data_IF_081311613257
#
_entry.id   IF_081311613257
#
_cell.length_a   1.000
_cell.length_b   1.000
_cell.length_c   1.000
_cell.angle_alpha   90.00
_cell.angle_beta   90.00
_cell.angle_gamma   90.00
#
_symmetry.space_group_name_H-M   'P 1'
#
loop_
_entity.id
_entity.type
_entity.pdbx_description
1 polymer ?
#
# COMPACT_ATOMS: atom_id res chain seq x y z
N UNK A 1 -9.05 -39.76 53.76
CA UNK A 1 -9.26 -39.46 52.18
C UNK A 1 -9.70 -38.50 51.54
N UNK A 2 -10.74 -37.86 52.03
CA UNK A 2 -11.73 -36.23 51.66
C UNK A 2 -10.89 -34.94 51.58
N UNK A 3 -9.71 -34.83 52.49
CA UNK A 3 -9.06 -33.47 53.06
C UNK A 3 -8.02 -33.13 51.56
N UNK A 4 -7.70 -34.24 50.82
CA UNK A 4 -6.61 -34.40 49.83
C UNK A 4 -7.08 -33.61 48.67
N UNK A 5 -8.68 -34.06 48.25
CA UNK A 5 -9.50 -33.86 46.91
C UNK A 5 -10.23 -32.48 47.30
N UNK A 6 -10.36 -31.93 47.96
CA UNK A 6 -10.99 -30.75 48.58
C UNK A 6 -9.73 -29.44 48.72
N UNK A 7 -8.37 -29.64 48.69
CA UNK A 7 -7.03 -29.23 48.94
C UNK A 7 -6.85 -29.07 46.92
N UNK A 8 -6.95 -29.96 46.24
CA UNK A 8 -6.48 -29.91 44.91
C UNK A 8 -7.59 -29.75 43.92
N UNK A 9 -8.54 -29.88 44.72
CA UNK A 9 -10.33 -28.73 44.10
C UNK A 9 -10.46 -27.00 44.00
N UNK A 10 -9.74 -26.41 45.57
CA UNK A 10 -9.50 -25.40 45.54
C UNK A 10 -8.16 -25.01 44.67
N UNK A 11 -7.19 -25.42 44.70
CA UNK A 11 -6.06 -24.72 44.21
C UNK A 11 -6.16 -24.79 42.52
N UNK A 12 -7.04 -26.15 42.00
CA UNK A 12 -7.56 -26.14 40.36
C UNK A 12 -8.64 -24.54 40.66
N UNK A 13 -9.71 -24.84 41.09
CA UNK A 13 -10.39 -23.38 40.59
C UNK A 13 -9.44 -21.99 41.29
N UNK A 14 -8.48 -22.10 41.93
CA UNK A 14 -7.38 -21.00 42.16
C UNK A 14 -6.59 -20.72 40.66
N UNK A 15 -6.86 -21.82 40.16
CA UNK A 15 -5.41 -21.61 39.00
C UNK A 15 -6.64 -21.64 37.83
N UNK A 16 -7.95 -22.02 37.94
CA UNK A 16 -8.58 -21.53 36.68
C UNK A 16 -9.57 -20.36 36.54
N UNK A 17 -9.42 -19.61 37.82
CA UNK A 17 -10.45 -18.67 38.08
C UNK A 17 -9.68 -16.97 38.20
N UNK A 18 -8.41 -17.18 39.12
CA UNK A 18 -7.34 -16.30 38.91
C UNK A 18 -6.15 -16.06 38.40
N UNK A 19 -6.38 -17.21 37.49
CA UNK A 19 -5.28 -17.24 36.61
C UNK A 19 -5.40 -16.86 35.44
N UNK A 20 -6.79 -15.99 34.80
CA UNK A 20 -6.77 -15.47 33.58
C UNK A 20 -5.70 -14.16 33.28
N UNK A 21 -5.07 -13.63 34.77
CA UNK A 21 -4.70 -12.99 34.92
C UNK A 21 -3.27 -12.38 34.22
N UNK A 22 -2.32 -13.67 34.09
CA UNK A 22 -0.68 -13.80 33.08
C UNK A 22 -1.37 -13.16 32.06
N UNK A 23 -1.57 -14.52 31.41
CA UNK A 23 -1.55 -14.41 29.63
C UNK A 23 -2.31 -12.91 28.96
N UNK A 24 -3.62 -12.67 30.07
CA UNK A 24 -3.91 -11.20 29.69
C UNK A 24 -3.36 -10.46 30.04
N UNK A 25 -2.58 -10.61 30.81
CA UNK A 25 -1.68 -9.14 31.35
C UNK A 25 -0.56 -8.47 30.21
N UNK A 26 -0.01 -10.26 30.19
CA UNK A 26 0.95 -10.06 28.72
C UNK A 26 0.58 -9.63 27.50
N UNK A 27 -0.77 -10.24 27.13
CA UNK A 27 -1.27 -9.26 26.31
C UNK A 27 -1.40 -8.00 26.09
N UNK A 28 -1.81 -7.88 27.26
CA UNK A 28 -2.38 -5.97 27.71
C UNK A 28 -1.02 -5.48 27.47
N UNK A 29 0.24 -6.02 28.02
CA UNK A 29 1.46 -5.32 27.99
C UNK A 29 2.34 -4.93 26.68
N UNK A 30 2.17 -6.71 25.96
CA UNK A 30 2.62 -6.60 24.32
C UNK A 30 1.74 -5.44 23.47
N UNK A 31 0.59 -5.76 23.63
CA UNK A 31 -0.17 -4.30 22.60
C UNK A 31 -0.04 -2.92 23.29
N UNK A 32 0.54 -2.44 24.33
CA UNK A 32 0.42 -1.36 24.56
C UNK A 32 2.27 -1.23 24.41
N UNK A 33 3.04 -2.13 24.05
CA UNK A 33 4.58 -2.13 24.02
C UNK A 33 4.16 -2.00 22.08
N UNK A 34 3.76 -2.59 21.69
CA UNK A 34 3.13 -2.66 20.14
C UNK A 34 2.99 -1.49 19.37
N UNK A 35 2.29 -0.60 20.25
CA UNK A 35 1.41 0.27 20.24
C UNK A 35 2.44 1.56 20.09
N UNK A 36 3.22 1.43 21.35
CA UNK A 36 4.36 2.56 21.66
C UNK A 36 5.22 2.44 20.90
N UNK A 37 5.60 1.07 19.95
CA UNK A 37 6.29 0.88 18.76
C UNK A 37 6.26 1.53 17.78
N UNK A 38 4.91 1.44 17.31
CA UNK A 38 3.92 2.08 15.89
C UNK A 38 4.70 3.54 16.00
N UNK A 39 4.68 4.76 16.92
CA UNK A 39 4.73 5.68 17.58
C UNK A 39 6.22 6.07 17.41
N UNK A 40 7.22 5.02 17.35
CA UNK A 40 8.56 5.34 17.26
C UNK A 40 9.18 4.75 16.16
N UNK A 41 8.51 3.73 15.69
CA UNK A 41 8.40 3.64 14.11
C UNK A 41 8.21 4.71 13.30
N UNK A 42 7.36 5.28 13.31
CA UNK A 42 6.66 6.29 12.37
C UNK A 42 7.39 7.74 12.90
N UNK A 43 8.31 8.21 13.31
CA UNK A 43 9.14 8.85 13.56
C UNK A 43 10.22 9.08 12.98
N UNK A 44 10.65 7.50 12.32
CA UNK A 44 11.38 7.45 11.44
C UNK A 44 12.87 7.44 12.10
N UNK A 45 12.95 6.76 13.33
CA UNK A 45 14.08 6.60 14.38
C UNK A 45 13.86 4.74 14.47
N UNK A 46 14.58 4.44 12.70
CA UNK A 46 14.37 3.27 12.81
C UNK A 46 15.25 2.56 13.40
N UNK A 47 16.76 3.21 14.16
CA UNK A 47 18.00 2.12 14.47
C UNK A 47 17.24 1.74 16.27
N UNK A 48 16.33 2.52 16.65
CA UNK A 48 15.97 2.21 18.32
C UNK A 48 14.57 1.33 17.91
N UNK A 49 13.97 1.46 16.82
CA UNK A 49 12.55 0.76 16.66
C UNK A 49 12.96 -0.72 16.33
N UNK A 50 14.28 -0.84 15.45
CA UNK A 50 14.97 -2.33 14.76
C UNK A 50 15.12 -3.32 16.46
N UNK A 51 16.01 -2.54 17.63
CA UNK A 51 16.46 -2.95 18.65
C UNK A 51 14.80 -3.17 19.35
N UNK A 52 13.83 -2.61 19.38
CA UNK A 52 12.54 -2.45 19.99
C UNK A 52 11.90 -3.98 19.65
N UNK A 53 11.79 -3.60 18.39
CA UNK A 53 10.65 -4.75 17.33
C UNK A 53 11.99 -6.27 17.68
N UNK A 54 12.88 -6.32 17.49
CA UNK A 54 13.28 -7.30 18.22
C UNK A 54 13.43 -8.06 19.10
N UNK A 55 13.15 -7.36 20.11
CA UNK A 55 12.96 -7.63 21.65
C UNK A 55 11.53 -8.33 22.09
N UNK A 56 10.33 -7.24 21.14
CA UNK A 56 9.40 -7.85 20.95
C UNK A 56 8.47 -8.87 20.44
N UNK A 57 9.50 -9.37 19.32
CA UNK A 57 9.52 -10.71 18.56
C UNK A 57 9.72 -11.99 19.23
N UNK A 58 10.36 -12.05 20.43
CA UNK A 58 10.51 -13.45 21.14
C UNK A 58 9.30 -13.30 22.14
N UNK A 59 8.62 -11.80 22.53
CA UNK A 59 7.70 -12.18 23.63
C UNK A 59 5.85 -11.88 22.82
N UNK A 60 6.07 -12.33 21.91
CA UNK A 60 4.92 -12.33 20.46
C UNK A 60 4.29 -13.25 21.43
N UNK A 61 3.00 -12.82 21.42
CA UNK A 61 1.94 -14.01 21.88
C UNK A 61 1.26 -15.01 20.93
N UNK A 62 1.22 -14.52 19.59
CA UNK A 62 0.98 -15.87 18.22
C UNK A 62 1.78 -15.02 17.41
N UNK A 63 1.77 -16.63 16.52
CA UNK A 63 2.39 -16.58 15.21
C UNK A 63 2.14 -14.97 14.51
N UNK A 64 1.09 -14.65 14.65
CA UNK A 64 0.33 -13.48 13.51
C UNK A 64 0.88 -12.13 14.11
N UNK A 65 1.08 -12.03 15.89
CA UNK A 65 1.93 -11.28 16.26
C UNK A 65 3.35 -10.83 15.50
N UNK A 66 3.97 -11.84 15.83
CA UNK A 66 5.48 -12.00 15.76
C UNK A 66 5.40 -11.71 13.98
N UNK A 67 4.53 -12.40 13.02
CA UNK A 67 4.08 -11.81 12.01
C UNK A 67 4.65 -10.95 11.37
N UNK A 68 3.67 -9.76 11.89
CA UNK A 68 3.09 -8.29 11.63
C UNK A 68 4.69 -7.71 12.48
N UNK A 69 5.30 -7.99 13.28
CA UNK A 69 6.59 -7.57 13.81
C UNK A 69 7.50 -7.48 13.18
N UNK A 70 7.65 -9.25 12.61
CA UNK A 70 8.45 -8.99 11.54
C UNK A 70 8.68 -8.21 10.09
N UNK A 71 6.95 -8.03 9.72
CA UNK A 71 7.17 -7.38 8.85
C UNK A 71 7.32 -5.38 8.89
N UNK A 72 7.14 -5.36 10.12
CA UNK A 72 8.12 -3.94 11.01
C UNK A 72 9.25 -3.74 10.67
N UNK A 73 9.82 -5.11 10.78
CA UNK A 73 11.21 -5.67 10.99
C UNK A 73 12.14 -5.24 9.85
N UNK A 74 11.75 -5.80 8.97
CA UNK A 74 11.74 -5.83 7.42
C UNK A 74 11.86 -4.27 6.85
N UNK A 75 10.96 -3.75 7.39
CA UNK A 75 10.60 -2.56 6.41
C UNK A 75 11.46 -1.68 7.17
N UNK A 76 11.62 -1.75 8.39
CA UNK A 76 12.76 -0.97 9.37
C UNK A 76 14.35 -0.88 8.72
N UNK A 77 14.34 -2.04 8.23
CA UNK A 77 15.93 -2.51 7.91
C UNK A 77 16.12 -1.76 6.53
N UNK A 78 15.00 -1.79 5.49
CA UNK A 78 14.53 -1.02 4.19
C UNK A 78 14.69 0.33 4.17
N UNK A 79 14.37 0.66 5.37
CA UNK A 79 14.61 2.24 5.66
C UNK A 79 15.43 2.95 6.18
N UNK A 80 15.90 2.21 6.76
CA UNK A 80 17.36 2.51 7.48
C UNK A 80 18.82 2.25 6.61
N UNK A 81 18.51 1.53 5.48
CA UNK A 81 19.08 1.44 4.49
C UNK A 81 20.90 1.91 5.04
N UNK A 82 21.28 0.56 5.70
CA UNK A 82 22.66 0.78 6.40
C UNK A 82 23.06 -0.89 5.80
N UNK A 83 24.34 -1.03 5.23
CA UNK A 83 25.32 -2.17 4.80
C UNK A 83 24.48 -3.38 4.53
N UNK A 84 23.91 -4.24 5.15
CA UNK A 84 23.41 -5.65 4.78
C UNK A 84 21.84 -5.47 4.85
N UNK A 85 21.21 -4.06 5.08
CA UNK A 85 20.19 -4.05 5.73
C UNK A 85 19.19 -4.23 4.26
N UNK A 86 19.31 -4.32 2.98
CA UNK A 86 18.53 -4.25 2.05
C UNK A 86 18.41 -6.01 1.66
N UNK A 87 19.09 -6.86 2.17
CA UNK A 87 19.44 -8.51 1.92
C UNK A 87 18.20 -8.45 3.70
N UNK A 88 18.73 -8.23 5.02
CA UNK A 88 18.04 -8.83 6.10
C UNK A 88 16.54 -8.70 5.82
N UNK A 89 16.05 -7.28 5.33
CA UNK A 89 15.05 -6.87 5.32
C UNK A 89 14.04 -7.64 4.28
N UNK A 90 14.39 -8.03 2.88
CA UNK A 90 14.17 -9.20 1.76
C UNK A 90 14.42 -10.34 2.01
N UNK A 91 14.78 -11.02 3.37
CA UNK A 91 15.08 -12.20 3.55
C UNK A 91 13.98 -12.62 4.89
N UNK A 92 13.91 -11.39 5.75
CA UNK A 92 12.85 -11.61 6.66
C UNK A 92 11.23 -11.69 5.90
N UNK A 93 11.16 -10.70 4.85
CA UNK A 93 10.00 -10.73 4.16
C UNK A 93 9.82 -12.46 3.69
N UNK A 94 10.66 -13.10 3.13
CA UNK A 94 10.73 -13.85 2.50
C UNK A 94 10.33 -15.65 3.68
N UNK A 95 11.07 -15.23 4.80
CA UNK A 95 10.77 -16.06 5.80
C UNK A 95 9.07 -16.59 6.48
N UNK A 96 8.91 -14.82 6.16
CA UNK A 96 6.97 -15.05 6.50
C UNK A 96 6.24 -15.53 5.65
N UNK A 97 6.47 -14.76 3.90
CA UNK A 97 6.43 -15.79 2.70
C UNK A 97 6.32 -17.12 2.29
N UNK A 98 7.39 -17.60 2.75
CA UNK A 98 7.34 -19.05 2.75
C UNK A 98 6.99 -20.22 4.07
N UNK A 99 6.65 -19.02 5.54
CA UNK A 99 6.75 -19.83 6.39
C UNK A 99 5.21 -19.75 6.82
N UNK A 100 4.36 -21.51 6.78
CA UNK A 100 3.21 -21.75 6.60
C UNK A 100 2.90 -21.75 8.40
N UNK A 101 3.64 -21.29 9.23
CA UNK A 101 3.49 -21.22 10.53
C UNK A 101 3.11 -20.13 10.95
N UNK A 102 3.05 -19.15 9.48
CA UNK A 102 2.50 -17.57 9.33
C UNK A 102 0.82 -17.78 8.92
N UNK A 103 -0.22 -16.93 9.68
CA UNK A 103 -1.23 -17.11 8.90
C UNK A 103 -1.47 -16.37 7.28
N UNK A 104 -1.92 -16.71 6.46
CA UNK A 104 -2.24 -16.19 5.40
C UNK A 104 -2.48 -14.84 4.99
N UNK A 105 -2.90 -14.20 6.14
CA UNK A 105 -3.23 -12.75 6.26
C UNK A 105 -2.33 -11.87 6.54
N UNK A 106 -1.10 -12.41 7.03
CA UNK A 106 0.13 -11.36 7.36
C UNK A 106 1.13 -12.28 6.13
N UNK A 107 1.00 -13.50 5.48
CA UNK A 107 1.96 -13.63 4.49
C UNK A 107 1.29 -12.81 2.56
N UNK A 108 0.41 -12.83 2.92
CA UNK A 108 -0.53 -11.69 2.24
C UNK A 108 -0.20 -10.21 2.42
N UNK A 109 -0.39 -9.51 3.18
CA UNK A 109 0.46 -8.55 3.82
C UNK A 109 2.36 -8.09 3.27
N UNK A 110 2.80 -9.64 3.77
CA UNK A 110 4.53 -9.20 3.00
C UNK A 110 4.31 -9.27 1.59
N UNK A 111 3.86 -10.13 0.94
CA UNK A 111 3.70 -9.96 -0.26
C UNK A 111 3.61 -8.50 -1.06
N UNK A 112 1.79 -7.91 -0.52
CA UNK A 112 2.40 -6.56 -0.76
C UNK A 112 3.50 -5.72 -0.26
N UNK A 113 3.91 -5.93 0.46
CA UNK A 113 5.11 -5.12 0.83
C UNK A 113 6.10 -5.33 -0.54
N UNK A 114 6.82 -6.63 -0.34
CA UNK A 114 7.24 -6.77 -1.58
C UNK A 114 7.37 -6.55 -2.62
N UNK A 115 5.87 -6.23 -3.44
CA UNK A 115 5.81 -5.53 -4.46
C UNK A 115 5.82 -4.40 -4.51
N UNK A 116 5.16 -3.62 -3.09
CA UNK A 116 6.01 -2.04 -3.31
C UNK A 116 6.82 -1.31 -3.72
N UNK A 117 8.10 -2.29 -2.89
CA UNK A 117 9.98 -2.55 -3.15
C UNK A 117 10.31 -3.16 -4.48
N UNK A 118 9.38 -4.36 -5.17
CA UNK A 118 9.89 -4.16 -6.55
C UNK A 118 9.43 -2.84 -7.41
N UNK A 119 8.34 -2.22 -7.54
CA UNK A 119 7.83 -1.44 -8.36
C UNK A 119 9.35 -0.07 -7.77
N UNK A 120 9.57 0.57 -6.66
CA UNK A 120 10.73 1.27 -6.82
C UNK A 120 11.91 0.86 -7.14
N UNK A 121 12.38 -0.03 -7.76
CA UNK A 121 13.77 -0.28 -7.59
C UNK A 121 13.81 -1.35 -9.32
N UNK A 122 14.72 -1.45 -10.07
CA UNK A 122 15.56 -1.78 -11.06
C UNK A 122 15.42 -3.11 -11.61
N UNK A 123 15.40 -3.76 -12.45
CA UNK A 123 15.46 -4.95 -13.05
C UNK A 123 16.45 -6.00 -12.42
N UNK A 124 18.28 -4.87 -12.09
CA UNK A 124 19.20 -5.81 -11.37
C UNK A 124 18.83 -6.14 -10.06
N UNK A 125 18.11 -5.03 -9.27
CA UNK A 125 17.86 -5.18 -8.21
C UNK A 125 17.26 -6.60 -7.99
N UNK A 126 15.53 -6.73 -8.86
CA UNK A 126 14.76 -7.33 -9.17
C UNK A 126 15.43 -9.19 -8.81
N UNK A 127 16.78 -9.50 -9.96
CA UNK A 127 17.47 -10.63 -10.10
C UNK A 127 18.39 -10.90 -8.90
N UNK A 128 18.80 -9.59 -8.37
CA UNK A 128 20.09 -9.87 -7.34
C UNK A 128 19.01 -10.55 -5.84
N UNK A 129 17.32 -10.11 -5.75
CA UNK A 129 17.23 -10.29 -4.16
C UNK A 129 15.92 -11.23 -4.68
N UNK A 130 15.15 -11.12 -5.69
CA UNK A 130 14.23 -12.94 -6.14
C UNK A 130 14.88 -13.65 -7.19
N UNK A 131 15.77 -14.40 -7.02
CA UNK A 131 16.33 -15.47 -7.87
C UNK A 131 15.65 -16.42 -7.91
N UNK A 132 14.65 -16.59 -6.96
CA UNK A 132 14.55 -18.19 -7.09
C UNK A 132 12.88 -18.19 -6.99
N UNK A 133 12.09 -19.01 -7.16
CA UNK A 133 10.45 -19.09 -7.47
C UNK A 133 9.63 -19.00 -6.34
N UNK A 134 8.72 -18.56 -6.27
CA UNK A 134 8.11 -18.16 -7.71
C UNK A 134 8.03 -16.90 -8.44
N UNK A 135 9.21 -15.95 -7.80
CA UNK A 135 9.21 -14.71 -8.01
C UNK A 135 10.56 -14.71 -9.20
N UNK A 136 11.33 -15.89 -9.39
CA UNK A 136 12.11 -15.66 -10.69
C UNK A 136 11.08 -15.75 -11.80
N UNK A 137 9.94 -16.46 -12.00
CA UNK A 137 9.03 -17.01 -12.83
C UNK A 137 8.43 -16.01 -13.26
N UNK A 138 8.55 -14.48 -12.56
CA UNK A 138 7.13 -13.42 -13.14
C UNK A 138 8.25 -12.38 -14.25
N UNK A 139 9.26 -12.98 -14.50
CA UNK A 139 10.25 -11.96 -14.80
C UNK A 139 9.85 -12.04 -16.94
N UNK A 140 9.04 -11.76 -17.77
CA UNK A 140 8.89 -12.08 -18.75
C UNK A 140 10.38 -12.19 -19.81
N UNK A 141 9.96 -13.01 -20.71
CA UNK A 141 11.53 -13.08 -21.47
C UNK A 141 11.44 -12.25 -22.65
N UNK A 142 10.50 -11.44 -22.97
CA UNK A 142 10.38 -10.08 -23.85
C UNK A 142 10.20 -8.50 -22.70
N UNK A 143 10.11 -7.75 -23.75
CA UNK A 143 10.04 -6.36 -23.21
C UNK A 143 10.89 -5.29 -22.49
N UNK A 144 10.75 -4.28 -22.26
CA UNK A 144 12.01 -3.41 -21.75
C UNK A 144 11.86 -3.67 -20.33
N UNK A 145 13.22 -2.95 -19.49
CA UNK A 145 13.08 -3.74 -18.03
C UNK A 145 11.97 -2.73 -17.29
N UNK A 146 11.22 -1.44 -17.66
CA UNK A 146 9.71 -1.34 -16.90
C UNK A 146 8.68 -2.19 -17.00
N UNK A 147 8.49 -2.62 -17.96
CA UNK A 147 7.61 -3.34 -18.55
C UNK A 147 7.64 -4.60 -17.87
N UNK A 148 8.81 -5.58 -17.32
CA UNK A 148 9.15 -6.59 -17.06
C UNK A 148 8.64 -6.40 -15.98
N UNK A 149 9.30 -5.38 -14.93
CA UNK A 149 9.20 -5.05 -13.29
C UNK A 149 7.68 -4.95 -13.30
N UNK A 150 6.88 -4.50 -13.98
CA UNK A 150 5.58 -3.86 -13.90
C UNK A 150 4.46 -5.40 -13.70
N UNK A 151 5.20 -6.52 -14.61
CA UNK A 151 4.08 -7.84 -14.83
C UNK A 151 5.03 -7.88 -13.48
N UNK A 152 6.28 -8.19 -12.96
CA UNK A 152 6.26 -9.24 -11.69
C UNK A 152 5.88 -7.81 -10.67
N UNK A 153 5.51 -6.93 -10.53
CA UNK A 153 4.56 -5.92 -9.37
C UNK A 153 3.35 -6.80 -9.27
N UNK A 154 2.57 -7.07 -10.44
CA UNK A 154 1.30 -7.59 -10.54
C UNK A 154 0.89 -9.10 -10.35
N UNK A 155 1.82 -9.97 -10.57
CA UNK A 155 1.82 -11.45 -10.38
C UNK A 155 2.50 -11.73 -9.00
N UNK A 156 3.00 -10.75 -8.30
CA UNK A 156 3.36 -10.39 -6.56
C UNK A 156 2.20 -10.72 -5.89
N UNK A 157 1.31 -9.26 -6.57
CA UNK A 157 0.03 -8.83 -6.17
C UNK A 157 -1.62 -9.91 -6.57
N UNK A 158 -1.54 -10.19 -7.36
CA UNK A 158 -1.74 -11.60 -7.78
C UNK A 158 -2.08 -12.77 -6.59
N UNK A 159 -0.56 -12.80 -6.46
CA UNK A 159 -0.21 -13.82 -5.39
C UNK A 159 -0.77 -14.28 -3.95
N UNK A 160 -0.46 -12.07 -3.36
CA UNK A 160 -0.75 -11.57 -2.59
C UNK A 160 -2.15 -12.23 -2.19
N UNK A 161 -3.17 -11.36 -3.16
CA UNK A 161 -4.57 -12.19 -3.16
C UNK A 161 -4.92 -13.43 -3.29
N UNK A 162 -4.60 -14.02 -3.65
CA UNK A 162 -4.53 -15.94 -4.11
C UNK A 162 -4.35 -16.19 -2.66
N UNK A 163 -3.29 -15.75 -1.75
CA UNK A 163 -3.08 -16.26 -0.38
C UNK A 163 -3.97 -16.00 0.49
N UNK A 164 -4.28 -14.45 0.69
CA UNK A 164 -5.29 -14.15 1.59
C UNK A 164 -6.07 -12.72 0.48
N UNK A 165 -6.99 -13.05 0.04
CA UNK A 165 -7.41 -11.17 -0.04
C UNK A 165 -7.23 -10.22 0.89
N UNK A 166 -6.96 -8.81 0.29
CA UNK A 166 -7.09 -7.42 0.79
C UNK A 166 -7.03 -6.17 0.54
N UNK A 167 -8.21 -5.77 1.17
CA UNK A 167 -8.29 -4.10 0.35
C UNK A 167 -6.77 -3.52 -0.50
N UNK A 168 -6.14 -3.95 0.13
CA UNK A 168 -5.22 -3.21 -0.51
C UNK A 168 -4.77 -4.00 -1.81
N UNK A 169 -4.48 -5.21 -1.89
CA UNK A 169 -4.12 -5.87 -3.14
C UNK A 169 -5.09 -5.76 -4.16
N UNK A 170 -6.58 -5.30 -4.10
CA UNK A 170 -7.33 -5.29 -4.41
C UNK A 170 -7.53 -3.89 -5.38
N UNK A 171 -7.28 -2.98 -4.28
CA UNK A 171 -7.20 -1.87 -4.70
C UNK A 171 -5.96 -1.33 -6.26
N UNK A 172 -4.98 -2.14 -4.97
CA UNK A 172 -3.66 -1.60 -6.22
C UNK A 172 -3.77 -2.61 -6.67
N UNK A 173 -4.47 -3.52 -7.69
CA UNK A 173 -5.02 -3.87 -8.65
C UNK A 173 -5.55 -3.43 -9.29
N UNK A 174 -6.80 -2.99 -9.43
CA UNK A 174 -7.47 -2.03 -9.93
C UNK A 174 -6.79 -0.44 -10.31
N UNK A 175 -6.52 -0.31 -9.48
CA UNK A 175 -5.68 1.55 -9.73
C UNK A 175 -4.19 1.45 -10.10
N UNK A 176 -3.43 0.34 -10.32
CA UNK A 176 -2.04 0.24 -10.46
C UNK A 176 -1.98 -0.07 -12.05
N UNK A 177 -2.64 -1.08 -11.86
CA UNK A 177 -3.07 -2.31 -13.36
C UNK A 177 -4.14 -1.53 -14.24
N UNK A 178 -5.31 -1.71 -13.98
CA UNK A 178 -6.03 -1.49 -14.90
C UNK A 178 -5.61 -0.18 -15.36
N UNK A 179 -6.31 0.87 -14.34
CA UNK A 179 -6.53 2.13 -14.93
C UNK A 179 -5.09 2.95 -15.92
N UNK A 180 -4.04 2.14 -15.67
CA UNK A 180 -3.19 2.69 -16.67
C UNK A 180 -2.58 1.99 -17.66
N UNK A 181 -3.24 0.85 -17.45
CA UNK A 181 -3.62 -0.29 -18.55
C UNK A 181 -4.18 0.42 -19.66
N UNK A 182 -5.58 0.42 -19.52
CA UNK A 182 -6.59 0.99 -20.07
C UNK A 182 -6.36 2.54 -20.70
N UNK A 183 -5.83 3.74 -19.92
CA UNK A 183 -5.25 4.86 -20.36
C UNK A 183 -4.54 4.77 -21.57
N UNK A 184 -3.02 3.49 -21.55
CA UNK A 184 -1.70 3.69 -22.57
C UNK A 184 -2.32 2.55 -23.72
N UNK A 185 -3.99 2.40 -23.97
CA UNK A 185 -4.23 1.03 -24.98
C UNK A 185 -3.57 -0.32 -24.62
N UNK A 186 -2.85 -0.38 -23.88
CA UNK A 186 -2.27 -1.67 -23.54
C UNK A 186 -3.07 -2.97 -22.71
N UNK A 187 -4.48 -2.77 -22.89
CA UNK A 187 -5.21 -3.66 -22.18
C UNK A 187 -4.76 -5.59 -22.60
N UNK A 188 -4.00 -6.22 -22.50
CA UNK A 188 -3.91 -7.40 -23.00
C UNK A 188 -4.56 -8.50 -22.73
N UNK A 189 -5.15 -9.13 -23.63
CA UNK A 189 -6.06 -10.04 -23.70
C UNK A 189 -7.90 -9.43 -22.71
N UNK A 190 -8.08 -8.29 -23.02
CA UNK A 190 -9.42 -7.74 -22.54
C UNK A 190 -9.84 -7.10 -23.38
N UNK A 191 -11.06 -6.66 -23.63
CA UNK A 191 -11.40 -4.89 -24.09
C UNK A 191 -11.25 -4.35 -23.16
N UNK A 192 -11.00 -3.06 -23.51
CA UNK A 192 -11.01 -1.76 -22.29
C UNK A 192 -12.54 -1.31 -21.23
N UNK A 193 -14.06 -2.13 -22.36
CA UNK A 193 -15.07 -1.91 -21.27
C UNK A 193 -14.72 -3.46 -20.30
N UNK A 194 -14.07 -4.39 -20.78
CA UNK A 194 -13.95 -5.81 -19.66
C UNK A 194 -12.88 -5.30 -18.51
N UNK A 195 -11.87 -4.71 -19.13
CA UNK A 195 -11.10 -4.39 -18.10
C UNK A 195 -11.45 -3.18 -17.02
N UNK A 196 -12.39 -2.15 -17.08
CA UNK A 196 -12.73 -1.56 -16.42
C UNK A 196 -14.18 -1.66 -15.94
N UNK A 197 -15.13 -2.97 -16.11
CA UNK A 197 -15.76 -3.96 -15.45
C UNK A 197 -14.91 -4.40 -13.86
N UNK A 198 -13.50 -5.15 -14.87
CA UNK A 198 -12.79 -5.74 -13.07
C UNK A 198 -12.29 -4.65 -12.22
N UNK A 199 -11.83 -3.64 -12.93
CA UNK A 199 -11.24 -2.63 -11.82
C UNK A 199 -13.11 -2.72 -10.95
N UNK A 200 -14.29 -1.76 -11.49
CA UNK A 200 -15.32 -2.04 -10.79
C UNK A 200 -15.38 -2.94 -9.55
N UNK A 201 -14.54 -4.28 -10.12
CA UNK A 201 -15.04 -5.30 -9.24
C UNK A 201 -14.23 -5.31 -8.49
N UNK A 202 -12.77 -5.21 -8.80
CA UNK A 202 -11.50 -5.42 -7.74
C UNK A 202 -12.00 -4.17 -6.12
N UNK A 203 -12.51 -2.99 -7.21
CA UNK A 203 -12.79 -2.28 -6.48
C UNK A 203 -14.22 -2.36 -4.91
N UNK A 204 -15.04 -3.01 -5.64
CA UNK A 204 -16.50 -3.80 -4.76
C UNK A 204 -16.19 -4.90 -4.09
N UNK A 205 -14.92 -5.59 -4.32
CA UNK A 205 -14.30 -6.92 -3.04
C UNK A 205 -13.41 -5.91 -2.23
N UNK A 206 -12.69 -5.05 -2.56
CA UNK A 206 -11.83 -4.43 -1.92
C UNK A 206 -12.77 -3.55 -0.77
N UNK A 207 -13.84 -3.58 -1.24
CA UNK A 207 -14.79 -2.52 0.37
C UNK A 207 -15.25 -3.37 1.02
N UNK A 208 -15.78 -4.49 0.65
CA UNK A 208 -16.06 -5.78 1.27
C UNK A 208 -15.07 -5.94 2.64
N UNK A 209 -13.89 -5.54 2.22
CA UNK A 209 -13.27 -6.25 3.28
C UNK A 209 -12.42 -5.12 4.46
N UNK A 210 -12.97 -6.18 5.91
CA UNK A 210 -12.57 -5.40 6.44
C UNK A 210 -11.22 -5.26 7.47
N UNK A 211 -10.31 -4.88 6.91
CA UNK A 211 -8.86 -4.88 7.40
C UNK A 211 -7.80 -3.26 7.08
N UNK A 212 -8.69 -2.52 7.33
CA UNK A 212 -8.26 -0.99 7.21
C UNK A 212 -7.55 -0.68 8.64
N UNK A 213 -7.40 -1.35 9.62
CA UNK A 213 -6.80 -1.10 10.91
C UNK A 213 -5.80 -1.91 10.79
N UNK A 214 -5.42 -2.48 9.21
CA UNK A 214 -3.53 -2.94 9.67
C UNK A 214 -2.56 -2.27 8.84
N UNK A 215 -3.34 -1.39 8.29
CA UNK A 215 -2.42 -0.82 7.39
C UNK A 215 -1.79 0.31 7.91
N UNK A 216 -0.89 1.57 8.24
CA UNK A 216 -0.33 2.91 8.52
C UNK A 216 -1.01 3.61 7.78
N UNK A 217 -1.44 5.07 8.49
CA UNK A 217 -1.98 6.12 7.94
C UNK A 217 -1.47 6.44 6.46
N UNK A 218 -0.05 6.07 6.18
CA UNK A 218 0.09 6.55 4.75
C UNK A 218 -0.13 5.29 3.66
N UNK A 219 0.37 3.98 4.14
CA UNK A 219 -0.70 3.37 3.55
C UNK A 219 -1.81 3.10 2.98
N UNK A 220 -2.91 3.50 4.37
CA UNK A 220 -4.12 3.86 4.02
C UNK A 220 -4.31 5.03 2.88
N UNK A 221 -3.38 5.83 2.83
CA UNK A 221 -3.47 7.12 1.62
C UNK A 221 -3.17 6.22 0.33
N UNK A 222 -2.72 5.37 0.33
CA UNK A 222 -2.10 4.88 -0.83
C UNK A 222 -2.62 4.16 -1.54
N UNK A 223 -3.73 3.47 -0.43
CA UNK A 223 -4.77 2.44 -0.97
C UNK A 223 -6.09 3.09 -1.84
N UNK A 224 -6.03 4.00 -0.67
CA UNK A 224 -7.65 5.17 -1.13
C UNK A 224 -7.26 5.95 -2.20
N UNK A 225 -6.34 6.09 -2.78
CA UNK A 225 -5.51 7.10 -4.10
C UNK A 225 -5.86 5.91 -5.30
N UNK A 226 -5.64 4.55 -5.01
CA UNK A 226 -6.01 3.65 -6.15
C UNK A 226 -7.42 3.00 -6.29
N UNK A 227 -7.88 3.04 -4.93
CA UNK A 227 -9.39 2.89 -5.14
C UNK A 227 -9.99 4.00 -5.81
N UNK A 228 -9.50 5.39 -5.68
CA UNK A 228 -10.14 6.49 -5.98
C UNK A 228 -9.63 6.91 -7.51
N UNK A 229 -8.30 6.49 -8.03
CA UNK A 229 -8.32 6.11 -9.44
C UNK A 229 -9.10 4.92 -10.30
N UNK A 230 -9.11 4.12 -9.29
CA UNK A 230 -10.20 3.11 -10.19
C UNK A 230 -11.53 3.13 -10.32
N UNK A 231 -12.00 3.63 -9.14
CA UNK A 231 -13.71 4.42 -9.63
C UNK A 231 -13.62 5.36 -10.65
N UNK A 232 -12.93 6.27 -10.64
CA UNK A 232 -12.58 7.47 -11.51
C UNK A 232 -12.53 7.09 -13.08
N UNK A 233 -11.26 6.47 -13.25
CA UNK A 233 -11.25 5.83 -14.90
C UNK A 233 -12.24 4.51 -15.09
N UNK A 234 -12.65 3.94 -14.05
CA UNK A 234 -13.56 2.86 -14.83
C UNK A 234 -14.68 3.82 -15.03
N UNK A 235 -15.43 4.62 -14.12
CA UNK A 235 -16.50 5.93 -14.89
C UNK A 235 -16.38 6.12 -16.12
N UNK A 236 -15.40 6.97 -16.01
CA UNK A 236 -14.90 7.09 -17.32
C UNK A 236 -15.27 5.88 -18.55
N UNK A 237 -14.40 4.99 -18.43
CA UNK A 237 -14.60 4.19 -20.06
C UNK A 237 -15.70 3.07 -19.73
N UNK A 238 -16.50 3.13 -18.81
CA UNK A 238 -17.85 2.57 -18.96
C UNK A 238 -18.88 3.79 -19.25
N UNK A 239 -18.63 4.92 -19.62
CA UNK A 239 -19.35 6.04 -20.05
C UNK A 239 -20.50 6.39 -19.08
N UNK A 240 -20.34 5.79 -17.51
CA UNK A 240 -21.02 5.76 -16.74
C UNK A 240 -21.30 7.21 -15.81
N UNK A 241 -21.75 8.27 -16.27
CA UNK A 241 -21.29 9.97 -15.93
C UNK A 241 -22.28 9.72 -14.50
N UNK A 242 -23.21 8.86 -13.93
CA UNK A 242 -23.37 8.96 -12.69
C UNK A 242 -22.95 8.08 -11.27
N UNK A 243 -21.56 7.50 -11.65
CA UNK A 243 -20.64 7.42 -10.76
C UNK A 243 -19.24 8.38 -10.84
N UNK A 244 -19.48 9.46 -11.71
CA UNK A 244 -18.44 10.53 -11.66
C UNK A 244 -18.84 11.09 -9.81
N UNK A 245 -19.92 11.78 -9.37
CA UNK A 245 -19.99 11.88 -8.07
C UNK A 245 -18.98 11.18 -6.91
N UNK A 246 -18.62 9.98 -6.88
CA UNK A 246 -18.72 9.01 -5.67
C UNK A 246 -17.04 9.12 -6.22
N UNK A 247 -16.89 8.76 -7.42
CA UNK A 247 -15.30 8.88 -7.82
C UNK A 247 -14.70 10.40 -7.44
N UNK A 248 -15.08 11.99 -7.67
CA UNK A 248 -14.95 13.15 -6.71
C UNK A 248 -14.75 12.97 -5.64
N UNK A 249 -16.13 12.07 -4.97
CA UNK A 249 -15.81 11.80 -3.27
C UNK A 249 -14.92 11.25 -2.97
N UNK A 250 -14.65 10.01 -3.63
CA UNK A 250 -13.64 8.99 -3.37
C UNK A 250 -12.04 10.05 -3.22
N UNK A 251 -11.55 10.77 -4.52
CA UNK A 251 -10.41 11.73 -4.45
C UNK A 251 -10.35 12.49 -3.07
N UNK A 252 -11.31 13.55 -2.71
CA UNK A 252 -11.99 14.50 -2.04
C UNK A 252 -11.59 13.69 -0.23
N UNK A 253 -11.45 12.43 -0.18
CA UNK A 253 -11.67 11.69 0.60
C UNK A 253 -9.92 11.52 1.20
N UNK A 254 -9.19 11.20 0.21
CA UNK A 254 -7.59 11.11 0.52
C UNK A 254 -7.33 12.11 0.39
N UNK A 255 -7.24 13.27 0.28
CA UNK A 255 -6.80 14.24 -0.03
C UNK A 255 -7.34 14.96 1.81
N UNK A 256 -8.41 14.88 2.30
CA UNK A 256 -8.89 15.23 3.64
C UNK A 256 -8.30 14.16 4.43
N UNK A 257 -8.05 12.98 4.11
CA UNK A 257 -7.02 11.93 5.11
C UNK A 257 -5.47 13.17 5.09
N UNK A 258 -5.09 12.82 3.73
CA UNK A 258 -3.64 13.73 3.97
C UNK A 258 -3.38 15.22 4.50
N UNK A 259 -4.65 15.50 4.89
CA UNK A 259 -4.22 16.50 5.55
C UNK A 259 -4.71 17.07 6.74
N UNK A 260 -5.03 15.74 7.65
CA UNK A 260 -5.01 15.76 9.15
C UNK A 260 -3.88 15.87 9.98
N UNK A 261 -3.93 16.54 10.91
CA UNK A 261 -2.58 16.58 12.43
C UNK A 261 -2.41 15.94 12.40
N UNK A 262 -2.95 14.63 12.57
CA UNK A 262 -2.42 12.73 12.76
C UNK A 262 -1.69 12.45 12.00
N UNK A 263 -1.96 13.15 10.55
CA UNK A 263 -0.73 11.93 9.86
C UNK A 263 0.61 12.96 9.70
N UNK A 264 1.90 12.12 10.14
CA UNK A 264 3.49 12.85 9.67
C UNK A 264 3.12 13.26 8.14
N UNK A 265 3.73 13.98 8.01
CA UNK A 265 4.10 15.08 6.28
C UNK A 265 5.13 14.29 6.22
N UNK A 266 5.87 13.09 5.95
CA UNK A 266 6.89 12.81 5.05
C UNK A 266 7.19 12.95 3.82
N UNK A 267 7.77 12.85 2.55
CA UNK A 267 7.76 13.22 1.82
C UNK A 267 6.95 11.80 0.65
N UNK A 268 7.18 10.80 0.94
CA UNK A 268 6.08 9.76 0.23
C UNK A 268 4.53 9.92 0.65
N UNK A 269 4.23 10.71 1.61
CA UNK A 269 2.87 10.96 2.01
C UNK A 269 2.44 12.09 0.93
N UNK A 270 3.55 13.03 0.97
CA UNK A 270 3.23 14.35 -0.41
C UNK A 270 3.52 14.00 -1.42
N UNK A 271 4.57 13.00 -2.03
CA UNK A 271 4.13 12.29 -3.19
C UNK A 271 2.81 11.89 -3.23
N UNK A 272 2.09 10.96 -2.01
CA UNK A 272 1.32 9.94 -2.80
C UNK A 272 0.02 11.52 -3.01
N UNK A 273 -0.15 12.58 -1.87
CA UNK A 273 -1.10 13.45 -1.77
C UNK A 273 -1.14 14.45 -3.16
N UNK A 274 0.12 14.66 -3.82
CA UNK A 274 0.11 15.64 -5.04
C UNK A 274 -0.17 14.39 -6.31
N UNK A 275 -0.21 13.32 -6.35
CA UNK A 275 -0.15 12.25 -7.49
C UNK A 275 -1.65 11.73 -7.32
N UNK A 276 -2.62 12.21 -5.67
CA UNK A 276 -3.92 11.97 -6.09
C UNK A 276 -4.42 13.12 -6.76
N UNK A 277 -3.65 14.84 -6.57
CA UNK A 277 -4.17 15.75 -6.84
C UNK A 277 -4.27 16.07 -8.70
N UNK A 278 -3.00 15.09 -9.06
CA UNK A 278 -2.71 14.96 -10.19
C UNK A 278 -4.19 14.04 -10.72
N UNK A 279 -4.31 13.21 -10.42
CA UNK A 279 -4.85 12.33 -10.71
C UNK A 279 -6.69 12.85 -10.88
N UNK A 280 -6.95 13.44 -10.14
CA UNK A 280 -8.37 13.52 -9.51
C UNK A 280 -8.44 15.12 -10.80
N UNK A 281 -7.54 15.74 -10.87
CA UNK A 281 -7.69 16.83 -12.20
C UNK A 281 -7.57 16.30 -13.59
N UNK A 282 -7.02 15.80 -13.79
CA UNK A 282 -6.99 14.60 -14.99
C UNK A 282 -8.62 13.96 -15.21
N UNK A 283 -8.97 13.07 -13.88
CA UNK A 283 -10.38 12.69 -14.28
C UNK A 283 -11.30 13.93 -14.39
N UNK A 284 -11.08 15.04 -13.71
CA UNK A 284 -11.99 16.65 -13.38
C UNK A 284 -12.11 16.92 -15.07
N UNK A 285 -10.97 17.04 -16.08
CA UNK A 285 -11.04 17.30 -17.02
C UNK A 285 -11.64 16.42 -18.14
N UNK A 286 -11.41 15.01 -17.60
CA UNK A 286 -11.87 13.98 -18.86
C UNK A 286 -13.53 13.77 -18.62
N UNK A 287 -13.90 14.22 -17.54
CA UNK A 287 -15.25 13.66 -17.21
C UNK A 287 -16.37 15.17 -17.51
N UNK A 288 -15.26 16.13 -17.60
CA UNK A 288 -16.25 17.52 -17.46
C UNK A 288 -15.51 18.56 -18.27
N UNK A 289 -14.50 18.49 -19.05
CA UNK A 289 -13.92 19.39 -19.45
C UNK A 289 -13.33 20.37 -19.23
N UNK A 290 -13.26 21.63 -20.13
CA UNK A 290 -12.62 22.62 -19.40
C UNK A 290 -14.08 23.45 -18.48
N UNK A 291 -14.88 23.58 -18.12
CA UNK A 291 -15.88 24.04 -17.47
C UNK A 291 -15.51 23.54 -16.36
N UNK A 292 -14.55 22.60 -15.63
CA UNK A 292 -13.90 22.91 -14.58
C UNK A 292 -12.52 23.42 -13.96
N UNK A 293 -12.37 24.04 -15.19
CA UNK A 293 -11.03 24.43 -15.17
C UNK A 293 -10.75 25.63 -14.03
N UNK A 294 -11.62 26.04 -13.35
CA UNK A 294 -10.78 26.60 -11.97
C UNK A 294 -10.88 25.94 -10.73
N UNK A 295 -11.55 24.41 -10.36
CA UNK A 295 -10.79 23.39 -9.60
C UNK A 295 -10.34 22.61 -9.72
N UNK A 296 -9.46 22.55 -11.12
CA UNK A 296 -8.48 22.00 -11.97
C UNK A 296 -7.35 23.23 -11.51
N UNK A 297 -7.66 24.12 -11.64
CA UNK A 297 -6.45 24.62 -11.27
C UNK A 297 -6.54 25.22 -9.48
N UNK A 298 -7.45 25.14 -8.91
CA UNK A 298 -7.89 24.84 -7.42
C UNK A 298 -7.15 23.54 -6.82
N UNK A 299 -7.13 22.27 -7.46
CA UNK A 299 -6.81 21.17 -6.88
C UNK A 299 -4.95 21.31 -7.12
N UNK A 300 -4.71 22.18 -8.26
CA UNK A 300 -3.60 21.38 -8.97
C UNK A 300 -2.32 22.65 -8.37
N UNK A 301 -2.98 23.70 -7.46
CA UNK A 301 -1.83 24.79 -6.70
C UNK A 301 -0.70 24.36 -6.14
N UNK A 302 -0.62 23.35 -5.20
CA UNK A 302 -0.05 22.94 -4.34
C UNK A 302 1.44 22.32 -5.22
N UNK A 303 1.22 22.10 -6.45
CA UNK A 303 2.00 21.76 -7.45
C UNK A 303 3.51 23.38 -7.51
N UNK A 304 3.08 24.45 -7.14
CA UNK A 304 3.85 25.52 -6.68
C UNK A 304 4.79 25.65 -5.81
N UNK A 305 4.68 24.40 -5.19
CA UNK A 305 5.45 25.00 -3.34
C UNK A 305 6.56 23.40 -3.38
N UNK A 306 6.14 22.51 -4.12
CA UNK A 306 6.87 21.23 -4.12
C UNK A 306 7.96 21.97 -4.85
N UNK A 307 9.13 20.75 -4.39
CA UNK A 307 10.41 20.30 -4.80
C UNK A 307 10.54 19.25 -4.93
N UNK A 308 9.38 18.23 -4.89
CA UNK A 308 9.80 16.27 -5.11
C UNK A 308 9.39 15.95 -6.83
N UNK A 309 10.99 15.12 -7.08
CA UNK A 309 10.70 15.43 -8.56
C UNK A 309 10.23 14.18 -9.48
N UNK A 310 9.18 13.28 -8.70
CA UNK A 310 8.63 12.24 -9.54
C UNK A 310 7.38 12.23 -9.18
N UNK A 311 6.43 13.14 -8.74
CA UNK A 311 5.60 12.74 -8.71
C UNK A 311 4.38 12.63 -9.73
N UNK A 312 4.74 12.88 -11.27
CA UNK A 312 4.21 13.10 -12.28
C UNK A 312 5.12 11.68 -12.92
N UNK A 313 4.29 10.44 -13.43
CA UNK A 313 4.77 9.15 -14.08
C UNK A 313 4.93 9.54 -15.04
N UNK A 314 6.00 9.37 -15.65
CA UNK A 314 6.93 9.67 -17.13
C UNK A 314 5.75 8.63 -18.23
N UNK A 315 5.25 7.60 -17.55
CA UNK A 315 4.33 7.13 -18.65
C UNK A 315 3.55 7.89 -19.65
N UNK A 316 3.82 7.44 -21.17
CA UNK A 316 3.10 7.93 -22.10
C UNK A 316 1.73 8.69 -21.90
N UNK A 317 0.93 8.57 -21.47
CA UNK A 317 -0.42 8.50 -21.33
C UNK A 317 -0.47 9.33 -20.06
N UNK A 318 0.15 9.63 -19.23
CA UNK A 318 0.43 10.70 -17.93
C UNK A 318 1.04 11.45 -18.34
N UNK A 319 2.01 11.37 -19.39
CA UNK A 319 2.82 12.38 -20.32
C UNK A 319 1.64 13.40 -20.81
N UNK A 320 0.98 12.80 -21.61
CA UNK A 320 0.02 13.29 -22.04
C UNK A 320 -1.42 14.99 -21.65
N UNK A 321 -1.75 13.44 -20.96
CA UNK A 321 -2.69 14.47 -19.82
C UNK A 321 -1.89 15.48 -18.72
N UNK A 322 -0.65 15.38 -18.39
CA UNK A 322 0.09 16.47 -17.49
C UNK A 322 0.21 17.69 -18.84
N UNK A 323 0.78 17.29 -20.32
CA UNK A 323 0.50 18.75 -20.88
C UNK A 323 -1.24 19.40 -21.39
N UNK A 324 -2.26 18.66 -21.39
CA UNK A 324 -3.43 19.18 -21.27
C UNK A 324 -3.63 19.76 -20.07
N UNK A 325 -3.28 19.10 -18.44
CA UNK A 325 -3.23 19.77 -17.05
C UNK A 325 -2.39 21.07 -17.08
N UNK A 326 -1.11 21.07 -17.67
CA UNK A 326 -0.24 22.22 -17.51
C UNK A 326 -0.51 23.44 -18.46
N UNK A 327 -1.81 23.20 -19.28
CA UNK A 327 -2.81 24.66 -20.24
C UNK A 327 -3.70 25.36 -19.30
N UNK A 328 -3.95 24.47 -18.51
CA UNK A 328 -4.77 25.42 -17.55
C UNK A 328 -4.39 25.56 -16.51
N UNK A 329 -3.57 24.97 -15.64
CA UNK A 329 -2.82 25.10 -14.39
C UNK A 329 -1.17 25.57 -14.88
N UNK A 330 -1.00 27.25 -14.13
CA UNK A 330 0.57 27.82 -14.27
C UNK A 330 1.04 26.83 -13.22
N UNK A 331 0.75 26.62 -12.52
CA UNK A 331 1.20 26.04 -11.11
C UNK A 331 2.35 24.54 -11.42
N UNK A 332 1.23 23.53 -11.80
CA UNK A 332 1.76 22.67 -13.01
C UNK A 332 2.73 22.76 -13.68
N UNK A 333 2.31 23.45 -14.59
CA UNK A 333 3.66 24.18 -15.83
C UNK A 333 4.65 24.66 -15.40
N UNK A 334 5.26 25.05 -14.41
CA UNK A 334 6.22 25.79 -14.11
C UNK A 334 6.73 24.28 -13.12
N UNK A 335 6.25 23.60 -12.47
CA UNK A 335 6.55 21.65 -11.73
C UNK A 335 7.21 21.21 -13.01
N UNK A 336 6.79 21.18 -13.82
CA UNK A 336 7.22 20.22 -15.11
C UNK A 336 8.55 20.77 -15.56
N UNK A 337 8.28 21.86 -15.72
CA UNK A 337 9.78 22.83 -16.62
C UNK A 337 11.29 22.60 -15.55
N UNK A 338 10.55 23.02 -14.29
CA UNK A 338 11.61 23.17 -13.10
C UNK A 338 12.18 21.30 -12.81
N UNK A 339 11.31 20.10 -13.31
CA UNK A 339 11.85 18.80 -12.92
C UNK A 339 12.34 18.14 -14.40
N UNK A 340 12.67 18.95 -14.97
CA UNK A 340 13.11 18.56 -16.83
C UNK A 340 12.30 17.06 -16.66
N UNK A 341 10.43 17.61 -16.92
CA UNK A 341 9.36 16.42 -17.02
C UNK A 341 9.88 16.72 -18.96
#
# INVERSE_FOLDING_TARGET
MVVIALGLSVVYYYMNYYLPSRDQSATIIFNKEFADLKSVYFSGDYSNSIQQITSLIQRAPSKEDEGYLKIFLAAAYLHRNQQDDTALGIKTYKEIINGDQFPARVRARALIDIAAIVRRHDLSFYRLYFPEMPFSGYIPSSGDDYSKLRTAYFDILKLSDQTSPTSQAEYAIAGTYYAPMIANGYVTGSSTVDAAKQMRQYVTEGDSRADASLYSPRMLLLNLMYKSMALGYSALFLHDAKSYPEAEASFKNVLALASRPDVVVDPETEETALSTRFFYADFLLSAYGDKRSDDIRAVLAPFSSTTERNVVDKAPYVQQQAAKLAAISPALKAYLQNTGY
#
